data_IF_407940584123
#
_entry.id   IF_407940584123
#
_cell.length_a   1.000
_cell.length_b   1.000
_cell.length_c   1.000
_cell.angle_alpha   90.00
_cell.angle_beta   90.00
_cell.angle_gamma   90.00
#
_symmetry.space_group_name_H-M   'P 1'
#
loop_
_entity.id
_entity.type
_entity.pdbx_description
1 polymer ?
#
# COMPACT_ATOMS: atom_id res chain seq x y z
N UNK A 1 -8.94 6.60 10.69
CA UNK A 1 -7.47 6.26 10.60
C UNK A 1 -7.03 7.38 9.19
N UNK A 2 -7.01 6.38 8.34
CA UNK A 2 -6.42 6.87 6.85
C UNK A 2 -7.43 8.39 6.10
N UNK A 3 -8.45 8.41 6.50
CA UNK A 3 -9.27 9.78 6.08
C UNK A 3 -8.45 10.86 6.57
N UNK A 4 -8.32 10.59 8.10
CA UNK A 4 -7.33 11.33 9.06
C UNK A 4 -5.79 11.89 8.17
N UNK A 5 -5.28 10.75 8.51
CA UNK A 5 -4.34 11.14 7.55
C UNK A 5 -4.25 11.78 6.05
N UNK A 6 -4.60 11.52 5.58
CA UNK A 6 -4.80 12.21 4.28
C UNK A 6 -4.95 13.62 4.25
N UNK A 7 -5.65 13.90 5.20
CA UNK A 7 -5.82 15.44 5.62
C UNK A 7 -3.92 16.19 6.16
N UNK A 8 -3.70 15.09 6.53
CA UNK A 8 -1.97 15.13 7.11
C UNK A 8 -1.17 15.30 5.69
N UNK A 9 -1.33 14.84 4.83
CA UNK A 9 -0.87 14.24 3.70
C UNK A 9 -0.84 15.43 2.46
N UNK A 10 -1.05 16.65 1.98
CA UNK A 10 -1.43 17.33 1.46
C UNK A 10 -0.64 16.91 -0.20
N UNK A 11 0.92 16.72 0.40
CA UNK A 11 1.35 16.27 -0.87
C UNK A 11 0.83 15.18 -1.46
N UNK A 12 0.33 14.14 -1.25
CA UNK A 12 -0.04 12.70 -1.88
C UNK A 12 -1.24 13.36 -2.31
N UNK A 13 -2.47 13.84 -1.65
CA UNK A 13 -3.48 14.70 -2.20
C UNK A 13 -3.49 15.62 -3.14
N UNK A 14 -2.20 16.51 -3.18
CA UNK A 14 -2.62 17.00 -4.19
C UNK A 14 -1.75 16.57 -5.34
N UNK A 15 -1.00 15.27 -5.48
CA UNK A 15 -0.42 14.85 -6.72
C UNK A 15 -1.50 13.76 -7.22
N UNK A 16 -2.73 13.08 -6.47
CA UNK A 16 -3.63 12.46 -6.98
C UNK A 16 -4.78 13.74 -7.36
N UNK A 17 -4.69 14.45 -6.85
CA UNK A 17 -6.01 15.69 -8.01
C UNK A 17 -4.75 16.04 -9.22
N UNK A 18 -4.03 16.18 -9.75
CA UNK A 18 -3.28 16.49 -10.20
C UNK A 18 -3.02 15.39 -11.64
N UNK A 19 -2.53 14.74 -10.97
CA UNK A 19 -1.85 13.28 -12.24
C UNK A 19 -3.23 12.69 -12.23
N UNK A 20 -4.41 12.45 -11.23
CA UNK A 20 -5.47 11.36 -11.40
C UNK A 20 -5.93 11.46 -12.74
N UNK A 21 -6.39 12.24 -13.30
CA UNK A 21 -6.86 12.76 -14.58
C UNK A 21 -6.33 11.49 -16.14
N UNK A 22 -4.61 12.02 -15.80
CA UNK A 22 -4.06 11.79 -17.05
C UNK A 22 -3.50 9.76 -16.46
N UNK A 23 -4.18 9.41 -15.73
CA UNK A 23 -3.52 7.80 -15.43
C UNK A 23 -2.40 7.75 -15.93
N UNK A 24 -0.71 8.22 -15.00
CA UNK A 24 0.67 8.18 -15.95
C UNK A 24 0.97 6.72 -15.18
N UNK A 25 0.20 5.63 -14.40
CA UNK A 25 0.88 4.34 -13.93
C UNK A 25 -0.28 3.62 -14.61
N UNK A 26 -1.20 4.01 -15.29
CA UNK A 26 -1.83 3.06 -16.39
C UNK A 26 -0.97 1.79 -16.54
N UNK A 27 -1.19 0.38 -16.36
CA UNK A 27 -0.87 -0.89 -16.87
C UNK A 27 0.63 -0.70 -16.30
N UNK A 28 1.06 0.07 -15.08
CA UNK A 28 2.19 -0.42 -13.80
C UNK A 28 1.65 -1.00 -13.06
N UNK A 29 2.98 -2.04 -12.79
CA UNK A 29 2.44 -3.46 -11.79
C UNK A 29 3.09 -2.78 -11.07
N UNK A 30 3.04 -2.54 -9.64
CA UNK A 30 4.00 -2.19 -8.42
C UNK A 30 4.11 -3.01 -7.62
N UNK A 31 4.91 -3.75 -7.16
CA UNK A 31 5.22 -4.86 -6.01
C UNK A 31 5.94 -3.63 -4.65
N UNK A 32 5.53 -3.42 -3.81
CA UNK A 32 5.49 -2.60 -2.53
C UNK A 32 6.40 -3.04 -1.53
N UNK A 33 7.54 -2.97 -0.89
CA UNK A 33 8.01 -3.83 0.43
C UNK A 33 8.31 -2.52 1.21
N UNK A 34 7.47 -1.95 2.06
CA UNK A 34 7.56 -0.68 2.62
C UNK A 34 6.56 -1.07 4.16
N UNK A 35 6.97 -0.50 5.30
CA UNK A 35 6.08 -0.55 6.24
C UNK A 35 4.58 -0.50 6.26
N UNK A 36 3.61 -1.62 6.32
CA UNK A 36 2.53 -1.30 6.17
C UNK A 36 1.76 -0.93 7.11
N UNK A 37 1.58 0.84 7.20
CA UNK A 37 1.02 1.61 8.20
C UNK A 37 -0.26 2.37 7.47
N UNK A 38 -0.95 3.14 7.99
CA UNK A 38 -1.93 3.77 7.94
C UNK A 38 -1.14 5.24 6.82
N UNK A 39 -0.20 5.41 6.97
CA UNK A 39 0.50 6.16 5.79
C UNK A 39 0.99 5.82 4.69
N UNK A 40 1.42 4.59 4.78
CA UNK A 40 1.28 3.61 3.61
C UNK A 40 0.11 3.09 2.91
N UNK A 41 -0.82 3.53 3.61
CA UNK A 41 -2.05 2.92 3.40
C UNK A 41 -2.42 4.28 2.40
N UNK A 42 -2.12 5.85 2.33
CA UNK A 42 -2.41 6.78 1.54
C UNK A 42 -1.46 6.61 0.19
N UNK A 43 0.06 6.23 0.82
CA UNK A 43 0.90 5.83 -0.62
C UNK A 43 0.06 4.85 -1.86
N UNK A 44 -0.63 4.19 -1.03
CA UNK A 44 -1.11 2.88 -1.77
C UNK A 44 -2.36 3.34 -2.61
N UNK A 45 -3.10 3.87 -2.13
CA UNK A 45 -4.18 4.53 -2.83
C UNK A 45 -3.97 5.28 -4.09
N UNK A 46 -2.80 6.46 -3.75
CA UNK A 46 -2.19 7.24 -4.23
C UNK A 46 -2.46 6.76 -5.52
N UNK A 47 -1.05 5.56 -5.77
CA UNK A 47 -0.42 4.54 -6.54
C UNK A 47 -2.05 4.25 -7.48
N UNK A 48 -2.59 3.48 -6.64
CA UNK A 48 -4.64 2.94 -7.54
C UNK A 48 -4.87 4.25 -8.27
N UNK A 49 -5.50 5.18 -7.45
CA UNK A 49 -5.91 6.52 -8.20
C UNK A 49 -4.68 7.01 -9.55
N UNK A 50 -3.38 6.66 -9.64
CA UNK A 50 -2.78 7.06 -10.89
C UNK A 50 -2.92 5.98 -11.78
N UNK A 51 -3.57 4.84 -11.50
CA UNK A 51 -4.04 4.04 -12.64
C UNK A 51 -3.11 2.40 -12.17
N UNK A 52 -2.30 2.80 -11.56
CA UNK A 52 -1.48 1.31 -10.77
C UNK A 52 -1.90 -0.37 -10.81
N UNK A 53 -1.65 -0.79 -10.91
CA UNK A 53 -2.22 -2.32 -10.36
C UNK A 53 -1.12 -2.46 -9.17
N UNK A 54 -1.73 -2.86 -7.76
CA UNK A 54 -0.48 -2.70 -6.71
C UNK A 54 -0.35 -4.17 -6.16
N UNK A 55 0.08 -4.53 -4.96
CA UNK A 55 0.43 -5.52 -4.60
C UNK A 55 1.40 -4.82 -3.32
N UNK A 56 1.26 -5.93 -2.21
CA UNK A 56 1.64 -4.91 -1.23
C UNK A 56 2.64 -5.98 0.67
N UNK A 57 4.06 -5.56 0.39
CA UNK A 57 4.19 -6.36 1.64
C UNK A 57 4.93 -5.71 2.83
N UNK A 58 5.19 -6.15 3.91
CA UNK A 58 5.46 -5.01 4.73
C UNK A 58 6.96 -5.26 4.75
N UNK A 59 7.88 -4.23 5.11
CA UNK A 59 9.56 -4.68 5.18
C UNK A 59 10.05 -4.73 6.54
N UNK A 60 9.19 -4.90 7.29
CA UNK A 60 9.36 -5.38 8.83
C UNK A 60 8.55 -6.15 9.36
N UNK A 61 8.81 -7.06 10.46
CA UNK A 61 7.90 -7.62 10.99
C UNK A 61 6.91 -7.37 12.14
N UNK A 62 7.63 -6.09 12.71
CA UNK A 62 6.78 -5.59 13.70
C UNK A 62 6.18 -4.28 13.33
N UNK A 63 6.08 -3.89 11.96
CA UNK A 63 6.08 -2.40 11.31
C UNK A 63 4.75 -2.49 11.37
N UNK A 64 4.29 -3.41 10.60
CA UNK A 64 2.51 -3.23 10.71
C UNK A 64 1.29 -2.87 11.69
N UNK A 65 0.73 -2.05 11.13
CA UNK A 65 -0.49 -1.39 11.16
C UNK A 65 -1.54 -2.37 11.13
N UNK A 66 -2.22 -3.27 11.54
CA UNK A 66 -3.13 -4.25 11.26
C UNK A 66 -4.26 -4.21 10.84
N UNK A 67 -4.72 -2.87 11.57
CA UNK A 67 -6.00 -2.19 10.55
C UNK A 67 -5.78 -1.61 9.20
N UNK A 68 -4.41 -0.88 9.36
CA UNK A 68 -4.30 -0.47 8.06
C UNK A 68 -3.61 -1.60 6.83
N UNK A 69 -3.90 -2.39 7.37
CA UNK A 69 -3.42 -3.59 6.51
C UNK A 69 -4.89 -4.13 5.76
N UNK A 70 -5.94 -4.63 6.86
CA UNK A 70 -7.26 -4.83 6.70
C UNK A 70 -7.77 -3.45 5.57
N UNK A 71 -7.98 -2.55 6.25
CA UNK A 71 -8.41 -1.07 5.64
C UNK A 71 -8.12 -1.45 3.60
N UNK A 72 -6.85 -1.58 3.39
CA UNK A 72 -6.13 -1.79 2.36
C UNK A 72 -6.72 -3.31 2.00
N UNK A 73 -6.70 -4.24 2.29
CA UNK A 73 -7.07 -5.40 1.77
C UNK A 73 -8.50 -5.04 1.64
N UNK A 74 -9.68 -4.86 2.19
CA UNK A 74 -10.80 -4.26 1.97
C UNK A 74 -11.18 -3.74 0.56
N UNK A 75 -10.02 -2.85 0.14
CA UNK A 75 -10.20 -2.48 -1.09
C UNK A 75 -9.92 -3.11 -2.52
N UNK A 76 -9.68 -4.39 -1.83
CA UNK A 76 -9.33 -5.16 -3.05
C UNK A 76 -7.37 -5.31 -3.39
N UNK A 77 -6.87 -4.86 -3.31
CA UNK A 77 -5.42 -4.54 -3.21
C UNK A 77 -5.28 -5.51 -2.23
N UNK A 78 -4.30 -6.67 -2.68
CA UNK A 78 -3.25 -7.12 -2.48
C UNK A 78 -2.49 -7.05 -1.59
N UNK A 79 -2.33 -7.06 -0.10
CA UNK A 79 -2.00 -7.04 1.05
C UNK A 79 -1.51 -7.96 1.89
N UNK A 80 0.03 -8.43 1.78
CA UNK A 80 0.60 -9.58 2.84
C UNK A 80 1.32 -9.41 3.80
N UNK A 81 0.33 -8.73 4.70
CA UNK A 81 1.38 -8.12 5.94
C UNK A 81 0.21 -7.63 7.30
N UNK A 82 1.21 -8.83 8.63
CA UNK A 82 0.46 -8.63 9.72
C UNK A 82 1.30 -7.91 10.62
N UNK A 83 1.21 -7.65 11.76
CA UNK A 83 2.57 -7.26 12.69
C UNK A 83 2.44 -8.83 13.97
N UNK A 84 3.35 -9.00 13.85
CA UNK A 84 4.49 -9.89 14.84
C UNK A 84 4.50 -11.62 13.74
N UNK A 85 4.45 -11.33 12.50
CA UNK A 85 4.93 -12.29 11.66
C UNK A 85 6.46 -12.88 11.77
N UNK A 86 6.68 -13.84 12.08
CA UNK A 86 7.76 -14.86 11.82
C UNK A 86 8.63 -14.21 10.67
N UNK A 87 10.33 -14.64 10.78
CA UNK A 87 10.80 -14.49 9.71
C UNK A 87 10.47 -15.68 8.43
N UNK A 88 10.11 -16.65 8.53
CA UNK A 88 9.73 -17.07 7.79
C UNK A 88 8.32 -16.87 6.80
N UNK A 89 7.75 -16.39 7.23
CA UNK A 89 6.00 -15.26 6.75
C UNK A 89 6.91 -14.21 5.94
N UNK A 90 7.29 -13.59 6.43
CA UNK A 90 7.97 -12.16 6.25
C UNK A 90 8.40 -12.56 4.89
N UNK A 91 8.84 -13.43 4.63
CA UNK A 91 9.98 -14.03 2.99
C UNK A 91 8.52 -14.55 2.28
N UNK A 92 7.66 -15.05 2.76
CA UNK A 92 6.37 -15.29 2.22
C UNK A 92 5.83 -14.70 1.31
N UNK A 93 5.34 -14.08 2.68
CA UNK A 93 4.61 -12.31 2.38
C UNK A 93 5.76 -11.29 1.23
N UNK A 94 6.90 -11.38 1.13
CA UNK A 94 7.70 -10.89 -0.26
C UNK A 94 7.75 -11.56 -1.17
N UNK A 95 7.74 -12.76 -1.28
CA UNK A 95 7.42 -13.22 -2.36
C UNK A 95 6.09 -13.35 -2.94
N UNK A 96 5.17 -13.08 -2.37
CA UNK A 96 3.56 -12.96 -3.03
C UNK A 96 3.29 -11.61 -2.96
N UNK A 97 3.56 -10.73 -2.96
CA UNK A 97 3.92 -9.41 -3.13
C UNK A 97 4.70 -9.40 -4.85
N UNK A 98 5.24 -10.20 -5.11
CA UNK A 98 5.89 -9.84 -6.51
C UNK A 98 5.53 -10.34 -7.18
N UNK A 99 4.63 -11.78 -6.98
CA UNK A 99 3.66 -12.44 -8.14
C UNK A 99 2.51 -12.23 -8.30
N UNK A 100 2.77 -11.58 -9.97
CA UNK A 100 1.39 -10.82 -10.62
C UNK A 100 0.70 -11.47 -11.18
#
# INVERSE_FOLDING_TARGET
EITLAEHEMPGLMATRTKYGPDQPLAGVRISGSLHMTIQTAVLIETLVALGATVRWASCNIYSTQDHAAAAIAATGVPVFAWKGETLKEYWECTLSALLF
#
